data_IF_057618610451
#
_entry.id   IF_057618610451
#
_cell.length_a   1.000
_cell.length_b   1.000
_cell.length_c   1.000
_cell.angle_alpha   90.00
_cell.angle_beta   90.00
_cell.angle_gamma   90.00
#
_symmetry.space_group_name_H-M   'P 1'
#
loop_
_entity.id
_entity.type
_entity.pdbx_description
1 polymer ?
#
# COMPACT_ATOMS: atom_id res chain seq x y z
N UNK A 1 28.08 24.69 -45.50
CA UNK A 1 28.08 23.90 -44.07
C UNK A 1 26.32 23.40 -44.36
N UNK A 2 26.19 22.60 -44.44
CA UNK A 2 24.41 22.31 -44.57
C UNK A 2 24.38 21.39 -42.99
N UNK A 3 23.35 22.67 -41.87
CA UNK A 3 22.91 21.93 -40.67
C UNK A 3 22.22 21.01 -41.07
N UNK A 4 22.17 20.00 -40.56
CA UNK A 4 20.90 19.10 -40.66
C UNK A 4 20.38 19.36 -39.21
N UNK A 5 19.05 19.58 -38.97
CA UNK A 5 17.99 19.63 -38.09
C UNK A 5 17.30 18.33 -37.73
N UNK A 6 17.73 17.56 -36.74
CA UNK A 6 17.57 16.32 -36.42
C UNK A 6 16.20 16.67 -35.37
N UNK A 7 14.60 16.93 -36.14
CA UNK A 7 13.54 16.69 -35.29
C UNK A 7 13.70 15.82 -34.44
N UNK A 8 13.61 15.86 -33.44
CA UNK A 8 13.45 14.63 -32.45
C UNK A 8 11.58 14.70 -32.45
N UNK A 9 10.96 13.50 -33.23
CA UNK A 9 9.19 13.42 -33.04
C UNK A 9 9.45 13.00 -31.47
N UNK A 10 9.02 13.63 -30.87
CA UNK A 10 8.48 13.11 -29.28
C UNK A 10 7.10 12.51 -29.47
N UNK A 11 7.14 10.82 -29.87
CA UNK A 11 6.46 10.61 -30.17
C UNK A 11 5.45 10.40 -28.54
N UNK A 12 4.63 11.21 -28.35
CA UNK A 12 3.16 11.30 -27.35
C UNK A 12 2.47 10.10 -27.43
N UNK A 13 3.33 8.78 -26.83
CA UNK A 13 2.38 7.65 -26.74
C UNK A 13 1.16 7.78 -25.67
N UNK A 14 0.12 8.11 -26.35
CA UNK A 14 -1.06 8.76 -26.01
C UNK A 14 -1.64 6.64 -25.65
N UNK A 15 -2.78 6.62 -24.84
CA UNK A 15 -3.52 5.81 -24.42
C UNK A 15 -3.83 5.38 -25.61
N UNK A 16 -4.09 4.47 -26.20
CA UNK A 16 -5.19 3.32 -27.05
C UNK A 16 -6.16 2.60 -26.44
N UNK A 17 -7.15 3.24 -26.80
CA UNK A 17 -8.54 2.50 -26.09
C UNK A 17 -8.82 1.59 -26.90
N UNK A 18 -8.95 0.05 -25.90
CA UNK A 18 -9.32 -0.82 -26.82
C UNK A 18 -11.01 -1.56 -26.45
N UNK A 19 -11.80 -1.07 -25.40
CA UNK A 19 -12.48 -0.97 -25.14
C UNK A 19 -13.23 0.00 -24.62
N UNK A 20 -13.89 0.76 -24.88
CA UNK A 20 -15.12 1.79 -24.00
C UNK A 20 -16.09 1.45 -24.35
N UNK A 21 -17.43 0.63 -23.18
CA UNK A 21 -18.67 0.61 -23.52
C UNK A 21 -19.46 1.11 -22.26
N UNK A 22 -20.63 1.54 -22.47
CA UNK A 22 -21.64 2.11 -21.68
C UNK A 22 -23.01 1.87 -21.42
N UNK A 23 -24.21 2.62 -20.84
CA UNK A 23 -25.41 2.32 -21.41
C UNK A 23 -26.16 0.82 -22.15
N UNK A 24 -25.73 -0.08 -21.65
CA UNK A 24 -25.88 -1.26 -22.48
C UNK A 24 -27.45 -1.24 -22.82
N UNK A 25 -27.31 -2.28 -23.73
CA UNK A 25 -28.68 -2.74 -24.50
C UNK A 25 -29.00 -4.52 -24.98
N UNK A 26 -30.02 -4.83 -25.00
CA UNK A 26 -30.19 -6.23 -24.52
C UNK A 26 -29.30 -6.67 -25.87
N UNK A 27 -28.71 -7.93 -25.57
CA UNK A 27 -27.97 -8.95 -26.49
C UNK A 27 -26.87 -7.90 -26.67
N UNK A 28 -25.94 -7.65 -25.50
CA UNK A 28 -24.51 -6.73 -25.77
C UNK A 28 -23.33 -7.68 -25.77
N UNK A 29 -22.81 -6.88 -27.31
CA UNK A 29 -21.85 -7.53 -28.40
C UNK A 29 -20.85 -7.84 -28.16
N UNK A 30 -20.30 -9.73 -27.75
CA UNK A 30 -18.94 -9.96 -27.28
C UNK A 30 -18.96 -10.37 -25.92
N UNK A 31 -20.23 -10.05 -25.10
CA UNK A 31 -20.27 -10.31 -23.81
C UNK A 31 -20.79 -11.56 -24.12
N UNK A 32 -20.55 -12.41 -22.83
CA UNK A 32 -20.72 -14.09 -22.71
C UNK A 32 -20.80 -13.83 -21.07
N UNK A 33 -21.90 -15.06 -20.41
CA UNK A 33 -22.10 -15.22 -19.21
C UNK A 33 -20.81 -16.56 -19.00
N UNK A 34 -20.66 -16.60 -17.89
CA UNK A 34 -19.87 -17.59 -17.54
C UNK A 34 -20.07 -17.75 -15.88
N UNK A 35 -19.77 -19.34 -15.32
CA UNK A 35 -19.54 -19.50 -14.37
C UNK A 35 -18.90 -20.99 -14.25
N UNK A 36 -18.48 -21.61 -13.30
CA UNK A 36 -17.24 -22.76 -12.90
C UNK A 36 -18.49 -23.90 -13.24
N UNK A 37 -19.72 -24.11 -12.86
CA UNK A 37 -20.65 -25.22 -13.02
C UNK A 37 -22.23 -24.27 -13.31
N UNK A 38 -23.06 -25.28 -13.86
CA UNK A 38 -24.38 -24.85 -14.29
C UNK A 38 -25.04 -24.50 -13.00
N UNK A 39 -25.04 -25.01 -11.71
CA UNK A 39 -25.72 -24.89 -10.53
C UNK A 39 -25.49 -23.90 -10.08
N UNK A 40 -23.96 -23.11 -10.26
CA UNK A 40 -23.22 -22.26 -9.78
C UNK A 40 -23.78 -20.95 -9.98
N UNK A 41 -24.31 -21.03 -11.37
CA UNK A 41 -24.70 -20.11 -12.29
C UNK A 41 -25.32 -18.89 -11.74
N UNK A 42 -24.96 -17.71 -11.54
CA UNK A 42 -25.91 -16.65 -11.12
C UNK A 42 -26.81 -15.85 -11.82
N UNK A 43 -27.42 -15.57 -11.97
CA UNK A 43 -28.44 -14.65 -12.91
C UNK A 43 -28.13 -13.10 -13.22
N UNK A 44 -27.55 -13.77 -14.82
CA UNK A 44 -26.86 -12.53 -15.83
C UNK A 44 -27.68 -11.78 -16.31
N UNK A 45 -27.98 -10.28 -16.39
CA UNK A 45 -29.11 -9.74 -17.49
C UNK A 45 -28.89 -8.60 -17.44
N UNK A 46 -28.82 -7.88 -18.86
CA UNK A 46 -29.13 -6.63 -19.13
C UNK A 46 -29.80 -5.49 -18.29
N UNK A 47 -30.21 -4.92 -17.56
CA UNK A 47 -30.68 -4.08 -16.80
C UNK A 47 -30.90 -2.67 -17.84
N UNK A 48 -32.10 -2.36 -18.76
CA UNK A 48 -32.00 -1.29 -19.48
C UNK A 48 -32.74 -0.20 -18.72
N UNK A 49 -33.15 -0.59 -17.66
CA UNK A 49 -33.53 0.90 -16.62
C UNK A 49 -32.76 1.75 -15.83
N UNK A 50 -31.75 0.54 -15.37
CA UNK A 50 -30.28 1.61 -14.35
C UNK A 50 -29.25 1.12 -15.00
N UNK A 51 -28.68 2.91 -14.96
CA UNK A 51 -27.13 2.57 -15.68
C UNK A 51 -26.48 3.99 -15.12
N UNK A 52 -25.01 4.45 -15.31
CA UNK A 52 -24.53 5.41 -14.37
C UNK A 52 -25.25 6.92 -14.79
N UNK A 53 -24.83 6.60 -16.45
CA UNK A 53 -25.31 8.53 -17.00
C UNK A 53 -26.28 7.96 -17.47
N UNK A 54 -26.42 7.16 -18.21
CA UNK A 54 -27.80 6.82 -19.36
C UNK A 54 -28.25 5.46 -18.61
N UNK A 55 -29.51 4.92 -18.91
CA UNK A 55 -30.24 3.77 -18.62
C UNK A 55 -29.18 2.89 -19.50
N UNK A 56 -28.75 1.35 -18.57
CA UNK A 56 -28.21 0.17 -19.55
C UNK A 56 -27.38 -0.26 -18.83
N UNK A 57 -27.16 -1.35 -18.23
CA UNK A 57 -26.06 -2.18 -17.71
C UNK A 57 -25.95 -3.52 -17.26
N UNK A 58 -25.18 -4.20 -17.16
CA UNK A 58 -24.38 -5.41 -17.12
C UNK A 58 -24.87 -5.58 -15.74
N UNK A 59 -25.86 -6.49 -15.38
CA UNK A 59 -26.33 -6.92 -14.38
C UNK A 59 -26.01 -7.91 -14.11
N UNK A 60 -25.54 -8.75 -12.43
CA UNK A 60 -25.70 -9.97 -11.85
C UNK A 60 -26.66 -9.70 -10.42
N UNK A 61 -27.46 -11.18 -10.26
CA UNK A 61 -27.93 -11.08 -9.24
C UNK A 61 -27.78 -12.72 -9.04
N UNK A 62 -27.30 -12.81 -7.83
CA UNK A 62 -27.08 -14.14 -7.04
C UNK A 62 -28.43 -15.02 -7.12
N UNK A 63 -29.55 -15.05 -7.61
CA UNK A 63 -30.57 -15.86 -7.41
C UNK A 63 -30.78 -16.79 -6.48
N UNK A 64 -30.86 -16.44 -5.38
CA UNK A 64 -30.87 -17.01 -3.46
C UNK A 64 -30.19 -18.10 -3.60
N UNK A 65 -28.91 -18.44 -4.75
CA UNK A 65 -28.03 -19.17 -4.52
C UNK A 65 -26.94 -18.75 -3.61
N UNK A 66 -26.14 -19.48 -2.91
CA UNK A 66 -25.16 -19.07 -2.01
C UNK A 66 -24.00 -19.78 -2.45
N UNK A 67 -24.31 -20.47 -3.15
CA UNK A 67 -22.43 -21.04 -4.31
C UNK A 67 -22.20 -20.15 -5.81
N UNK A 68 -23.28 -19.06 -5.86
CA UNK A 68 -23.45 -18.49 -6.90
C UNK A 68 -22.07 -17.89 -7.20
N UNK A 69 -21.36 -17.88 -8.49
CA UNK A 69 -20.12 -17.65 -8.74
C UNK A 69 -19.76 -17.55 -10.43
N UNK A 70 -19.97 -16.31 -10.55
CA UNK A 70 -19.74 -15.88 -12.24
C UNK A 70 -20.31 -14.31 -12.58
N UNK A 71 -20.68 -14.54 -13.98
CA UNK A 71 -21.23 -13.32 -14.23
C UNK A 71 -20.68 -12.94 -15.70
N UNK A 72 -20.24 -12.13 -15.65
CA UNK A 72 -20.03 -11.34 -17.55
C UNK A 72 -18.73 -11.55 -17.62
N UNK A 73 -18.38 -11.98 -19.02
CA UNK A 73 -17.16 -11.95 -19.29
C UNK A 73 -16.47 -11.66 -21.38
N UNK A 74 -15.90 -10.71 -21.68
CA UNK A 74 -15.75 -10.44 -22.43
C UNK A 74 -14.17 -10.86 -23.08
N UNK A 75 -13.53 -11.38 -23.86
CA UNK A 75 -12.35 -11.36 -24.51
C UNK A 75 -11.46 -10.25 -25.48
N UNK A 76 -10.84 -9.70 -25.16
CA UNK A 76 -10.01 -8.89 -25.65
C UNK A 76 -9.19 -9.77 -26.86
N UNK A 77 -8.86 -9.72 -27.61
CA UNK A 77 -8.02 -10.08 -28.36
C UNK A 77 -6.73 -9.28 -29.02
N UNK A 78 -5.29 -9.97 -29.36
CA UNK A 78 -4.05 -8.92 -30.02
C UNK A 78 -3.64 -8.58 -29.11
N UNK A 79 -3.84 -8.78 -27.21
CA UNK A 79 -3.04 -8.61 -26.07
C UNK A 79 -1.23 -9.06 -27.00
N UNK A 80 -0.29 -8.34 -26.67
CA UNK A 80 1.20 -8.29 -26.97
C UNK A 80 1.92 -8.65 -25.27
N UNK A 81 2.83 -9.90 -25.52
CA UNK A 81 3.17 -9.94 -24.20
C UNK A 81 4.32 -8.65 -23.67
N UNK A 82 3.76 -8.45 -22.34
CA UNK A 82 4.65 -7.69 -21.52
C UNK A 82 4.19 -6.13 -21.68
N UNK A 83 3.05 -5.97 -22.43
CA UNK A 83 2.40 -4.15 -22.64
C UNK A 83 1.22 -4.27 -21.54
N UNK A 84 1.28 -3.22 -21.02
CA UNK A 84 0.07 -2.59 -19.75
C UNK A 84 -0.66 -2.49 -20.70
N UNK A 85 -1.99 -2.87 -19.68
CA UNK A 85 -3.51 -2.47 -19.78
C UNK A 85 -3.65 -1.70 -18.41
N UNK A 86 -4.47 -0.59 -18.51
CA UNK A 86 -5.39 0.11 -17.58
C UNK A 86 -6.55 -0.70 -18.03
N UNK A 87 -7.36 -1.16 -16.82
CA UNK A 87 -8.70 -1.60 -16.55
C UNK A 87 -9.82 -0.47 -15.63
N UNK A 88 -10.42 0.11 -15.92
CA UNK A 88 -11.76 0.99 -15.46
C UNK A 88 -13.51 0.26 -15.39
N UNK A 89 -14.20 0.23 -15.00
CA UNK A 89 -15.54 0.50 -14.84
C UNK A 89 -15.99 1.04 -13.22
N UNK A 90 -17.49 0.99 -13.40
CA UNK A 90 -18.39 1.50 -12.53
C UNK A 90 -19.04 -0.10 -12.11
N UNK A 91 -19.63 -0.05 -10.67
CA UNK A 91 -20.36 -0.40 -10.58
C UNK A 91 -21.22 -0.34 -9.52
N UNK A 92 -22.59 0.00 -9.48
CA UNK A 92 -23.87 -0.02 -8.55
C UNK A 92 -24.06 -1.31 -7.65
N UNK A 93 -24.25 -1.77 -6.34
CA UNK A 93 -24.24 -2.99 -5.77
C UNK A 93 -25.75 -2.67 -4.73
N UNK A 94 -26.16 -3.79 -4.45
CA UNK A 94 -27.62 -4.14 -3.38
C UNK A 94 -27.61 -5.32 -2.71
N UNK A 95 -27.52 -5.25 -1.30
CA UNK A 95 -27.64 -6.46 -0.69
C UNK A 95 -26.31 -7.33 -1.00
N UNK A 96 -25.48 -6.80 -1.14
CA UNK A 96 -24.15 -7.37 -1.23
C UNK A 96 -23.39 -6.70 -0.27
N UNK A 97 -22.62 -7.73 0.93
CA UNK A 97 -22.49 -7.71 2.38
C UNK A 97 -21.05 -7.48 2.51
N UNK A 98 -20.26 -7.87 1.35
CA UNK A 98 -18.81 -8.21 1.18
C UNK A 98 -17.98 -7.44 0.10
N UNK A 99 -18.55 -6.55 -0.28
CA UNK A 99 -18.66 -5.98 -1.67
C UNK A 99 -16.62 -6.20 -2.25
N UNK A 100 -15.59 -5.82 -1.51
CA UNK A 100 -14.61 -5.83 -1.49
C UNK A 100 -14.00 -7.74 -2.46
N UNK A 101 -14.91 -8.63 -1.86
CA UNK A 101 -14.49 -10.23 -2.46
C UNK A 101 -15.73 -10.91 -2.92
N UNK A 102 -16.94 -10.51 -3.06
CA UNK A 102 -17.97 -10.63 -3.21
C UNK A 102 -17.92 -9.95 -4.97
N UNK A 103 -17.64 -9.14 -5.15
CA UNK A 103 -17.33 -7.92 -6.61
C UNK A 103 -16.24 -8.19 -7.12
N UNK A 104 -16.00 -9.18 -7.95
CA UNK A 104 -15.01 -9.23 -8.72
C UNK A 104 -15.03 -8.38 -10.31
N UNK A 105 -13.79 -7.80 -10.34
CA UNK A 105 -12.98 -7.23 -11.53
C UNK A 105 -11.76 -7.66 -11.80
N UNK A 106 -11.30 -8.20 -12.99
CA UNK A 106 -10.65 -8.40 -13.16
C UNK A 106 -9.68 -8.83 -14.50
N UNK A 107 -8.59 -9.27 -14.87
CA UNK A 107 -8.24 -9.50 -16.06
C UNK A 107 -7.10 -10.81 -16.10
N UNK A 108 -8.12 -11.92 -16.84
CA UNK A 108 -8.13 -13.55 -16.95
C UNK A 108 -6.89 -13.38 -18.28
N UNK A 109 -5.70 -13.82 -18.04
CA UNK A 109 -4.93 -13.51 -19.39
C UNK A 109 -4.60 -15.24 -19.89
N UNK A 110 -4.78 -15.22 -21.40
CA UNK A 110 -4.76 -16.48 -22.14
C UNK A 110 -3.54 -16.25 -22.88
N UNK A 111 -3.24 -17.39 -23.64
CA UNK A 111 -2.45 -17.87 -24.38
C UNK A 111 -2.85 -18.18 -25.47
N UNK A 112 -1.91 -18.27 -26.69
CA UNK A 112 -2.43 -18.41 -28.05
C UNK A 112 -3.99 -19.39 -28.32
N UNK A 113 -3.20 -20.44 -27.37
CA UNK A 113 -4.09 -21.76 -27.73
C UNK A 113 -5.01 -21.84 -26.38
N UNK A 114 -5.45 -21.08 -26.06
CA UNK A 114 -6.67 -20.33 -25.08
C UNK A 114 -6.43 -21.33 -23.68
N UNK A 115 -5.02 -21.58 -23.35
CA UNK A 115 -4.87 -21.94 -22.09
C UNK A 115 -4.52 -20.32 -21.21
N UNK A 116 -4.57 -20.69 -19.72
CA UNK A 116 -4.38 -19.84 -18.97
C UNK A 116 -2.92 -19.39 -19.11
N UNK A 117 -2.45 -17.56 -18.79
CA UNK A 117 -1.13 -17.47 -19.60
C UNK A 117 -0.35 -17.11 -18.40
N UNK A 118 -1.43 -17.05 -17.23
CA UNK A 118 -0.81 -16.65 -15.72
C UNK A 118 -1.95 -16.73 -14.26
N UNK A 119 -1.54 -16.08 -13.23
CA UNK A 119 -2.76 -15.31 -12.40
C UNK A 119 -3.34 -14.15 -12.69
N UNK A 120 -4.52 -14.30 -12.92
CA UNK A 120 -5.36 -13.41 -13.49
C UNK A 120 -4.90 -12.35 -12.02
N UNK A 121 -5.16 -10.86 -12.91
CA UNK A 121 -4.89 -9.52 -12.05
C UNK A 121 -6.20 -8.88 -11.54
N UNK A 122 -6.37 -8.61 -10.54
CA UNK A 122 -7.24 -7.84 -9.65
C UNK A 122 -7.61 -6.45 -9.71
N UNK A 123 -8.85 -5.45 -9.92
CA UNK A 123 -8.75 -4.34 -9.76
C UNK A 123 -9.16 -3.98 -8.43
N UNK A 124 -7.80 -3.76 -7.63
CA UNK A 124 -8.38 -3.37 -6.26
C UNK A 124 -8.85 -1.99 -5.66
N UNK A 125 -8.86 -1.08 -6.50
CA UNK A 125 -8.93 0.16 -6.07
C UNK A 125 -10.11 0.82 -6.44
N UNK A 126 -10.97 0.90 -5.33
CA UNK A 126 -12.52 1.09 -5.70
C UNK A 126 -12.39 2.83 -4.95
N UNK A 127 -13.34 3.69 -5.34
CA UNK A 127 -13.58 4.64 -4.92
C UNK A 127 -15.48 5.15 -5.26
N UNK A 128 -15.63 5.37 -4.21
CA UNK A 128 -16.90 5.63 -3.80
C UNK A 128 -17.54 6.88 -4.67
N UNK A 129 -18.43 7.13 -5.97
CA UNK A 129 -19.12 8.09 -6.64
C UNK A 129 -20.72 8.06 -6.31
N UNK A 130 -21.21 8.37 -5.27
CA UNK A 130 -22.90 8.32 -5.14
C UNK A 130 -23.17 7.27 -5.05
N UNK A 131 -24.26 6.46 -5.66
CA UNK A 131 -24.86 5.35 -5.63
C UNK A 131 -23.82 4.35 -6.15
N UNK A 132 -22.84 4.70 -6.78
CA UNK A 132 -22.22 3.90 -8.05
C UNK A 132 -20.90 3.82 -7.37
N UNK A 133 -19.95 2.84 -7.62
CA UNK A 133 -18.47 2.83 -7.63
C UNK A 133 -17.80 2.55 -8.75
N UNK A 134 -16.19 3.69 -8.72
CA UNK A 134 -15.75 3.11 -9.81
C UNK A 134 -14.69 2.26 -9.51
N UNK A 135 -13.69 1.67 -9.94
CA UNK A 135 -12.88 0.47 -9.88
C UNK A 135 -11.96 1.00 -10.80
N UNK A 136 -10.33 0.45 -10.47
CA UNK A 136 -9.70 0.70 -11.80
C UNK A 136 -8.44 0.24 -11.11
N UNK A 137 -7.39 -0.30 -12.09
CA UNK A 137 -6.28 -1.16 -11.74
C UNK A 137 -5.63 -0.95 -12.89
N UNK A 138 -4.24 -1.18 -13.55
CA UNK A 138 -3.19 -1.41 -14.08
C UNK A 138 -2.53 -3.06 -14.06
N UNK A 139 -2.51 -3.52 -15.04
CA UNK A 139 -1.40 -4.98 -15.13
C UNK A 139 -0.82 -4.69 -16.35
N UNK A 140 0.57 -5.60 -16.06
CA UNK A 140 1.50 -6.67 -16.84
C UNK A 140 0.71 -7.46 -17.62
N UNK A 141 0.78 -7.53 -19.17
CA UNK A 141 0.54 -8.78 -19.75
C UNK A 141 1.36 -10.27 -19.23
N UNK A 142 1.41 -11.03 -19.17
CA UNK A 142 2.54 -12.35 -19.03
C UNK A 142 3.70 -12.51 -19.94
N UNK A 143 4.56 -13.38 -20.41
CA UNK A 143 4.96 -13.44 -20.85
C UNK A 143 4.62 -13.98 -22.47
N UNK A 144 3.54 -14.89 -21.91
CA UNK A 144 3.06 -15.96 -23.25
C UNK A 144 1.21 -15.48 -23.56
N UNK A 145 1.29 -14.03 -22.79
CA UNK A 145 -0.28 -13.61 -23.37
C UNK A 145 -0.54 -13.46 -24.94
N UNK A 146 -1.85 -13.98 -25.09
CA UNK A 146 -2.04 -13.29 -26.59
C UNK A 146 -3.66 -12.71 -26.64
N UNK A 147 -4.29 -12.75 -25.32
CA UNK A 147 -5.73 -12.23 -25.05
C UNK A 147 -6.28 -12.30 -24.29
N UNK A 148 -6.93 -11.66 -23.57
CA UNK A 148 -7.48 -11.49 -22.31
C UNK A 148 -9.13 -11.12 -22.09
N UNK A 149 -9.23 -11.86 -21.00
CA UNK A 149 -10.87 -12.11 -20.74
C UNK A 149 -10.90 -10.32 -19.71
N UNK A 150 -11.82 -9.65 -19.97
CA UNK A 150 -12.10 -9.15 -18.75
C UNK A 150 -13.40 -9.46 -17.92
N UNK A 151 -13.53 -10.15 -17.20
CA UNK A 151 -14.47 -10.72 -16.01
C UNK A 151 -14.94 -10.00 -15.10
N UNK A 152 -16.36 -10.18 -14.91
CA UNK A 152 -17.35 -8.96 -14.02
C UNK A 152 -18.39 -10.31 -13.29
N UNK A 153 -17.87 -10.18 -11.99
CA UNK A 153 -18.11 -11.27 -11.61
C UNK A 153 -19.00 -10.76 -10.36
N UNK A 154 -20.02 -11.88 -9.72
CA UNK A 154 -20.63 -11.95 -8.04
C UNK A 154 -20.13 -13.11 -7.79
N UNK A 155 -19.97 -12.71 -6.58
CA UNK A 155 -19.33 -14.54 -5.72
C UNK A 155 -20.39 -14.56 -4.81
N UNK A 156 -20.72 -16.03 -4.31
CA UNK A 156 -21.74 -16.13 -3.24
C UNK A 156 -22.00 -14.80 -2.10
N UNK A 157 -23.07 -13.96 -2.79
CA UNK A 157 -24.34 -12.89 -2.60
C UNK A 157 -25.66 -13.39 -3.03
N UNK A 158 -26.05 -14.33 -2.62
CA UNK A 158 -27.16 -14.83 -2.61
C UNK A 158 -28.60 -13.85 -2.80
N UNK A 159 -28.53 -13.50 -2.25
CA UNK A 159 -29.25 -11.62 -2.35
C UNK A 159 -29.05 -10.78 -3.19
N UNK A 160 -27.65 -10.32 -3.23
CA UNK A 160 -26.94 -9.69 -4.07
C UNK A 160 -27.33 -9.28 -5.57
N UNK A 161 -27.35 -7.93 -5.85
CA UNK A 161 -27.44 -7.85 -7.37
C UNK A 161 -26.20 -6.63 -7.32
N UNK A 162 -25.57 -6.90 -8.19
CA UNK A 162 -24.29 -5.44 -8.41
C UNK A 162 -24.58 -5.47 -10.63
N UNK A 163 -24.48 -4.27 -11.00
CA UNK A 163 -24.65 -3.54 -12.08
C UNK A 163 -23.28 -2.90 -12.60
N UNK A 164 -22.87 -2.96 -13.92
CA UNK A 164 -21.83 -2.64 -14.30
C UNK A 164 -21.82 -2.28 -15.51
N UNK A 165 -21.30 -0.73 -15.57
CA UNK A 165 -21.26 -0.10 -16.51
C UNK A 165 -20.11 1.14 -16.78
N UNK A 166 -19.69 2.03 -17.51
CA UNK A 166 -18.80 2.45 -17.97
C UNK A 166 -17.29 1.99 -17.87
N UNK A 167 -17.23 0.69 -19.00
CA UNK A 167 -16.67 -0.09 -19.02
C UNK A 167 -15.03 0.08 -19.80
N UNK A 168 -14.06 0.85 -19.69
CA UNK A 168 -12.99 0.91 -20.13
C UNK A 168 -11.72 0.30 -19.94
N UNK A 169 -11.30 -0.11 -21.40
CA UNK A 169 -9.52 -0.86 -21.24
C UNK A 169 -8.80 -0.52 -22.26
N UNK A 170 -7.90 -0.18 -21.83
CA UNK A 170 -6.84 1.25 -22.59
C UNK A 170 -5.31 0.28 -22.81
N UNK A 171 -4.81 0.45 -23.38
CA UNK A 171 -3.31 0.02 -23.86
C UNK A 171 -2.63 1.13 -23.04
N UNK A 172 -2.08 1.13 -22.52
CA UNK A 172 -0.96 2.04 -21.49
C UNK A 172 0.32 1.65 -21.68
N UNK A 173 1.53 2.92 -21.62
CA UNK A 173 3.00 2.69 -21.96
C UNK A 173 3.10 2.28 -20.33
N UNK A 174 4.12 1.87 -19.83
CA UNK A 174 4.60 1.14 -18.66
C UNK A 174 4.11 2.29 -17.78
N UNK A 175 3.91 2.09 -16.30
CA UNK A 175 3.87 2.99 -15.17
C UNK A 175 5.43 3.56 -15.48
N UNK A 176 5.27 4.80 -15.20
CA UNK A 176 7.06 5.76 -14.88
C UNK A 176 7.60 5.01 -13.43
N UNK A 177 8.88 4.72 -13.16
CA UNK A 177 9.43 4.54 -12.16
C UNK A 177 8.86 5.67 -11.01
N UNK A 178 8.93 5.05 -9.34
CA UNK A 178 8.85 6.21 -8.77
C UNK A 178 9.67 5.62 -7.70
N UNK A 179 10.89 6.19 -7.82
CA UNK A 179 12.37 5.89 -7.30
C UNK A 179 12.35 6.68 -5.89
N UNK A 180 12.25 6.01 -4.73
CA UNK A 180 12.78 6.70 -3.55
C UNK A 180 14.14 6.37 -3.30
N UNK A 181 15.04 6.89 -3.16
CA UNK A 181 16.28 7.24 -1.98
C UNK A 181 15.89 7.21 -0.31
N UNK A 182 16.18 6.17 -0.05
CA UNK A 182 16.18 6.00 1.30
C UNK A 182 17.32 5.78 2.07
N UNK A 183 17.46 6.33 3.25
CA UNK A 183 18.57 6.41 4.26
C UNK A 183 18.01 6.14 5.65
N UNK A 184 18.70 4.98 6.45
CA UNK A 184 18.36 5.16 7.52
C UNK A 184 19.57 4.73 8.46
N UNK A 185 19.20 5.46 9.98
CA UNK A 185 20.57 5.44 10.72
C UNK A 185 20.71 4.23 11.55
N UNK A 186 21.64 3.85 11.58
CA UNK A 186 22.27 2.85 12.61
C UNK A 186 23.34 4.02 13.73
N UNK A 187 22.69 3.91 14.74
CA UNK A 187 23.23 4.97 15.92
C UNK A 187 22.54 4.59 17.44
N UNK A 188 22.98 4.64 18.35
CA UNK A 188 22.89 4.35 19.66
C UNK A 188 24.17 5.65 20.71
N UNK A 189 23.51 6.55 20.42
CA UNK A 189 24.67 7.28 21.36
C UNK A 189 24.40 6.83 23.29
N UNK A 190 25.58 7.22 23.52
CA UNK A 190 25.85 6.94 25.21
C UNK A 190 26.31 7.81 26.23
N UNK A 191 26.11 7.88 27.01
CA UNK A 191 26.67 8.93 28.08
C UNK A 191 26.29 10.44 27.53
N UNK A 192 24.88 10.59 27.04
CA UNK A 192 24.64 11.93 26.49
C UNK A 192 23.82 12.82 28.00
N UNK A 193 24.21 14.19 28.43
CA UNK A 193 23.94 15.06 29.17
C UNK A 193 22.30 15.40 29.08
N UNK A 194 21.90 15.25 27.92
CA UNK A 194 20.44 14.96 27.69
C UNK A 194 20.46 14.84 26.56
N UNK A 195 18.86 15.43 26.30
CA UNK A 195 17.56 14.78 25.28
C UNK A 195 18.25 15.60 23.94
N UNK A 196 18.44 17.14 24.24
CA UNK A 196 19.56 17.93 22.85
C UNK A 196 20.60 17.47 22.36
N UNK A 197 21.63 16.53 23.41
CA UNK A 197 22.75 16.29 23.08
C UNK A 197 23.13 14.71 21.88
N UNK A 198 21.83 14.26 22.68
CA UNK A 198 21.13 12.90 22.02
C UNK A 198 21.28 13.28 20.78
N UNK A 199 20.15 13.92 20.45
CA UNK A 199 19.69 14.61 19.33
C UNK A 199 20.53 14.90 18.26
N UNK A 200 21.36 16.11 18.70
CA UNK A 200 22.81 16.38 18.04
C UNK A 200 23.75 15.23 17.14
N UNK A 201 23.61 14.20 18.20
CA UNK A 201 24.52 13.25 17.47
C UNK A 201 23.53 12.53 16.13
N UNK A 202 22.14 12.43 16.72
CA UNK A 202 22.02 11.90 15.32
C UNK A 202 21.68 12.69 14.34
N UNK A 203 21.97 14.62 14.47
CA UNK A 203 22.03 15.12 13.65
C UNK A 203 23.15 15.05 12.98
N UNK A 204 24.36 15.15 13.28
CA UNK A 204 25.70 14.72 13.14
C UNK A 204 25.97 13.31 12.32
N UNK A 205 24.82 12.29 12.62
CA UNK A 205 25.43 11.21 11.76
C UNK A 205 24.42 11.44 10.76
N UNK A 206 23.63 11.77 10.58
CA UNK A 206 22.84 12.40 9.14
C UNK A 206 23.75 13.14 8.12
N UNK A 207 24.65 14.01 8.61
CA UNK A 207 25.19 15.58 7.56
C UNK A 207 26.52 14.45 7.59
N UNK A 208 27.29 13.29 8.26
CA UNK A 208 28.28 12.58 7.98
C UNK A 208 28.09 11.93 6.98
N UNK A 209 26.65 10.49 6.90
CA UNK A 209 26.17 9.53 6.42
C UNK A 209 25.62 9.20 5.01
N UNK A 210 24.51 10.30 5.14
CA UNK A 210 23.47 10.26 4.59
C UNK A 210 23.42 10.84 3.08
N UNK A 211 23.29 10.13 2.18
CA UNK A 211 23.64 10.78 0.49
C UNK A 211 23.26 12.39 0.52
N UNK A 212 23.29 13.38 0.20
CA UNK A 212 22.64 14.11 -0.80
C UNK A 212 21.23 14.39 -1.13
N UNK A 213 21.26 13.43 -2.11
CA UNK A 213 20.50 12.77 -2.87
C UNK A 213 19.03 11.88 -2.18
N UNK A 214 19.03 12.22 -1.00
CA UNK A 214 17.89 11.18 0.20
C UNK A 214 16.32 12.07 -0.17
N UNK A 215 15.29 10.64 -0.43
CA UNK A 215 14.12 11.33 0.14
C UNK A 215 13.69 11.12 1.02
N UNK A 216 13.92 10.48 2.05
CA UNK A 216 13.38 9.63 3.04
C UNK A 216 14.57 9.52 4.15
N UNK A 217 14.87 10.36 5.23
CA UNK A 217 15.75 9.52 6.25
C UNK A 217 14.58 8.97 7.68
N UNK A 218 15.12 7.73 8.23
CA UNK A 218 14.48 7.33 9.54
C UNK A 218 15.55 6.74 10.48
N UNK A 219 15.08 7.36 11.66
CA UNK A 219 15.43 7.63 12.78
C UNK A 219 15.40 6.59 13.73
N UNK A 220 15.75 5.98 15.00
CA UNK A 220 15.14 4.71 15.88
C UNK A 220 14.77 5.40 16.69
N UNK A 221 13.84 4.38 17.98
CA UNK A 221 12.68 5.47 18.47
C UNK A 221 13.80 5.86 19.63
N UNK A 222 12.89 6.96 19.96
CA UNK A 222 13.06 7.01 21.00
C UNK A 222 14.56 7.92 21.58
N UNK A 223 14.90 8.88 20.20
CA UNK A 223 16.30 9.45 19.98
C UNK A 223 16.58 10.37 21.10
N UNK A 224 15.16 11.14 21.61
CA UNK A 224 15.35 12.08 22.87
C UNK A 224 15.37 11.29 24.70
N UNK A 225 15.52 9.96 24.42
CA UNK A 225 15.80 9.06 25.57
C UNK A 225 17.40 8.20 25.52
N UNK A 226 17.56 8.25 24.38
CA UNK A 226 18.80 7.11 24.26
C UNK A 226 19.52 8.00 24.77
N UNK A 227 20.56 6.82 25.39
CA UNK A 227 22.55 7.36 25.82
C UNK A 227 21.82 8.13 27.27
N UNK A 228 20.63 8.62 27.10
CA UNK A 228 20.46 9.69 28.54
C UNK A 228 20.04 8.78 29.95
N UNK A 229 20.69 9.49 31.13
CA UNK A 229 19.66 9.01 32.63
C UNK A 229 18.55 9.16 32.77
N UNK A 230 17.66 9.53 32.11
CA UNK A 230 15.99 10.22 32.14
C UNK A 230 14.96 9.41 31.69
N UNK A 231 14.04 10.08 32.52
CA UNK A 231 12.82 8.79 32.20
C UNK A 231 11.84 9.11 30.90
N UNK A 232 11.10 8.54 30.19
CA UNK A 232 10.22 9.14 29.22
C UNK A 232 9.24 10.18 29.44
N UNK A 233 8.57 10.70 30.80
CA UNK A 233 7.94 11.60 31.12
C UNK A 233 8.94 13.19 31.34
N UNK A 234 10.13 12.67 31.65
CA UNK A 234 11.49 13.89 31.83
C UNK A 234 11.72 14.54 30.33
N UNK A 235 12.38 12.98 29.32
CA UNK A 235 12.35 13.62 27.93
C UNK A 235 10.74 13.98 27.48
N UNK A 236 9.58 13.96 27.26
CA UNK A 236 8.71 14.69 27.02
C UNK A 236 8.62 15.73 26.24
N UNK A 237 8.02 16.08 25.22
CA UNK A 237 8.37 17.47 24.63
C UNK A 237 6.90 17.43 23.46
N UNK A 238 6.41 18.57 23.57
CA UNK A 238 5.02 18.69 22.49
C UNK A 238 5.26 18.73 20.80
N UNK A 239 4.64 18.43 20.26
CA UNK A 239 4.96 18.34 18.97
C UNK A 239 3.93 19.34 18.66
N UNK A 240 4.24 20.20 17.49
CA UNK A 240 5.83 20.61 17.43
C UNK A 240 6.79 20.88 18.60
N UNK A 241 7.47 20.63 18.43
CA UNK A 241 8.62 21.28 19.88
C UNK A 241 9.98 21.47 19.45
N UNK A 242 10.61 20.98 20.70
CA UNK A 242 12.61 21.35 20.60
C UNK A 242 13.17 20.65 19.27
N UNK A 243 13.15 19.00 19.15
CA UNK A 243 13.72 18.04 18.27
C UNK A 243 12.98 17.84 17.28
N UNK A 244 11.80 18.72 16.86
CA UNK A 244 10.59 18.46 15.47
C UNK A 244 11.34 19.57 14.97
N UNK A 245 11.80 20.85 15.73
CA UNK A 245 12.38 21.89 15.15
C UNK A 245 13.46 21.81 14.35
N UNK A 246 14.26 20.90 15.66
CA UNK A 246 15.78 20.56 14.96
C UNK A 246 15.86 19.81 13.79
N UNK A 247 15.09 18.52 13.54
CA UNK A 247 14.64 17.72 12.81
C UNK A 247 14.38 18.46 11.18
N UNK A 248 13.67 19.74 11.44
CA UNK A 248 13.14 20.17 10.53
C UNK A 248 13.93 20.81 9.73
N UNK A 249 14.85 21.72 10.14
CA UNK A 249 15.88 22.43 10.26
C UNK A 249 16.97 21.39 9.19
N UNK A 250 16.85 20.49 9.87
CA UNK A 250 17.54 19.49 8.12
C UNK A 250 16.73 18.97 7.45
N UNK A 251 15.91 18.39 7.76
CA UNK A 251 14.73 17.73 6.47
C UNK A 251 14.63 19.09 5.46
N UNK A 252 14.45 20.22 5.86
CA UNK A 252 14.54 21.61 4.80
C UNK A 252 15.74 21.61 4.34
N UNK A 253 16.89 21.63 4.92
CA UNK A 253 18.36 21.67 4.17
C UNK A 253 18.32 20.82 3.27
N UNK A 254 18.29 19.60 3.14
CA UNK A 254 18.85 18.35 2.98
C UNK A 254 17.44 17.92 1.67
N UNK A 255 16.26 18.62 1.81
CA UNK A 255 14.66 18.49 1.07
C UNK A 255 14.89 16.93 1.03
N UNK A 256 14.44 16.32 2.03
CA UNK A 256 14.22 15.07 2.79
C UNK A 256 12.96 15.06 3.88
N UNK A 257 12.14 14.29 3.71
CA UNK A 257 11.30 13.27 4.79
C UNK A 257 12.53 12.98 6.03
N UNK A 258 11.99 13.24 7.08
CA UNK A 258 12.82 12.59 8.16
C UNK A 258 11.56 11.96 9.37
N UNK A 259 11.54 10.69 9.71
CA UNK A 259 10.77 10.13 10.33
C UNK A 259 11.70 9.71 11.59
N UNK A 260 11.51 10.16 13.11
CA UNK A 260 11.81 9.98 14.11
C UNK A 260 10.95 9.51 15.14
N UNK A 261 11.29 8.50 16.15
CA UNK A 261 10.82 7.99 17.20
C UNK A 261 11.53 9.19 18.66
N UNK A 262 9.99 9.61 18.87
CA UNK A 262 10.36 10.56 19.90
C UNK A 262 9.38 10.45 21.49
N UNK A 263 9.41 11.04 22.78
CA UNK A 263 8.24 10.78 23.74
C UNK A 263 7.78 12.32 23.43
N UNK A 264 6.43 12.11 22.76
CA UNK A 264 5.63 13.20 23.42
C UNK A 264 4.44 13.44 24.14
N UNK A 265 4.64 15.08 24.74
CA UNK A 265 3.50 15.28 26.09
C UNK A 265 2.88 15.99 25.67
N UNK A 266 1.01 15.82 26.12
CA UNK A 266 0.73 15.96 25.54
C UNK A 266 -0.12 16.67 26.90
N UNK A 267 -0.69 17.77 27.94
CA UNK A 267 -0.54 17.70 28.89
C UNK A 267 0.00 17.43 30.07
N UNK A 268 -1.29 16.13 30.47
CA UNK A 268 -0.37 15.09 31.43
C UNK A 268 -0.32 13.71 30.86
N UNK A 269 -0.99 13.48 29.75
CA UNK A 269 -0.08 12.26 28.65
C UNK A 269 0.79 12.28 28.38
N UNK A 270 1.98 11.21 28.30
CA UNK A 270 3.29 10.93 27.44
C UNK A 270 3.07 9.68 26.31
N UNK A 271 3.52 10.14 25.05
CA UNK A 271 2.86 9.34 24.11
C UNK A 271 4.53 8.77 23.40
N UNK A 272 4.78 7.28 22.88
CA UNK A 272 5.80 6.74 22.15
C UNK A 272 5.47 7.50 20.69
N UNK A 273 6.25 8.49 20.05
CA UNK A 273 5.83 8.70 18.71
C UNK A 273 6.70 8.42 18.05
N UNK A 274 5.94 8.31 17.01
CA UNK A 274 6.82 8.17 15.34
C UNK A 274 6.64 9.65 14.80
N UNK A 275 7.12 10.55 14.75
CA UNK A 275 7.22 11.95 14.03
C UNK A 275 6.86 11.82 12.69
N UNK A 276 6.64 12.49 11.41
CA UNK A 276 7.23 12.54 9.96
C UNK A 276 7.38 14.30 9.69
N UNK A 277 8.47 15.11 9.37
CA UNK A 277 8.87 15.96 9.20
C UNK A 277 8.90 16.20 7.56
N UNK A 278 8.27 17.22 6.94
CA UNK A 278 8.46 17.00 5.41
C UNK A 278 9.43 17.72 5.22
N UNK A 279 9.78 17.92 3.79
CA UNK A 279 10.84 18.72 3.28
C UNK A 279 10.89 20.09 3.06
N UNK A 280 9.69 21.16 3.67
CA UNK A 280 9.51 22.01 3.99
C UNK A 280 10.16 22.35 5.93
N UNK A 281 10.67 21.47 6.52
CA UNK A 281 10.65 21.20 7.53
C UNK A 281 9.54 21.01 9.18
N UNK A 282 7.87 20.96 7.57
CA UNK A 282 7.26 21.15 8.59
C UNK A 282 6.79 19.77 9.60
N UNK A 283 5.98 19.44 10.35
CA UNK A 283 5.78 18.35 10.85
C UNK A 283 4.62 17.77 10.07
N UNK A 284 4.33 17.30 9.00
CA UNK A 284 3.45 16.44 8.06
C UNK A 284 2.91 15.18 8.77
N UNK A 285 2.97 14.67 9.95
CA UNK A 285 2.30 13.80 10.59
C UNK A 285 2.79 13.06 11.84
N UNK A 286 1.88 12.76 12.51
CA UNK A 286 2.39 11.87 13.48
C UNK A 286 2.19 10.45 14.09
N UNK A 287 2.66 9.79 14.15
CA UNK A 287 1.71 8.04 15.01
C UNK A 287 2.00 7.89 16.69
N UNK A 288 0.93 7.75 17.30
CA UNK A 288 1.42 7.39 18.99
C UNK A 288 1.28 5.98 18.68
N UNK A 289 2.64 5.41 19.17
CA UNK A 289 2.26 3.63 19.35
C UNK A 289 1.51 3.00 19.84
N UNK A 290 0.38 2.18 19.73
CA UNK A 290 -0.80 1.85 19.95
C UNK A 290 -0.62 0.54 20.73
N UNK A 291 0.65 -0.63 20.53
CA UNK A 291 1.06 -1.57 21.41
C UNK A 291 1.91 -1.13 22.05
N UNK A 292 1.63 -0.73 23.97
CA UNK A 292 2.64 -0.96 24.34
C UNK A 292 3.13 -2.36 25.28
N UNK A 293 4.57 -2.31 25.35
CA UNK A 293 5.11 -3.54 26.38
C UNK A 293 4.47 -3.08 27.83
N UNK A 294 4.94 -3.70 28.44
CA UNK A 294 4.86 -3.81 29.96
C UNK A 294 5.56 -2.83 30.78
N UNK A 295 6.79 -2.89 30.81
CA UNK A 295 7.26 -1.41 30.91
C UNK A 295 7.21 -0.10 30.86
N UNK A 296 6.71 0.41 29.08
CA UNK A 296 6.17 1.55 29.16
C UNK A 296 5.42 1.91 29.33
N UNK A 297 3.89 0.76 29.90
CA UNK A 297 2.92 1.33 30.51
C UNK A 297 2.74 0.95 31.99
N UNK A 298 3.81 0.65 32.65
CA UNK A 298 4.32 0.61 33.99
C UNK A 298 5.20 1.97 34.31
N UNK A 299 6.00 2.41 33.22
CA UNK A 299 6.23 4.30 33.07
C UNK A 299 5.79 5.14 32.59
N UNK A 300 4.38 5.04 32.65
CA UNK A 300 3.32 6.15 32.66
C UNK A 300 3.20 6.47 30.87
N UNK A 301 3.62 5.54 30.12
CA UNK A 301 3.01 5.60 28.39
C UNK A 301 2.02 5.10 28.44
N UNK A 302 1.08 6.74 27.54
CA UNK A 302 -0.38 6.32 27.23
C UNK A 302 0.19 5.89 25.66
N UNK A 303 -1.13 4.75 25.20
CA UNK A 303 -1.20 3.92 24.18
C UNK A 303 -2.13 4.96 22.98
N UNK A 304 -1.57 4.93 21.76
CA UNK A 304 -2.25 5.40 20.35
C UNK A 304 -3.51 4.74 19.94
N UNK A 305 -4.18 4.96 19.79
CA UNK A 305 -5.90 4.77 19.56
C UNK A 305 -6.15 4.23 17.59
N UNK A 306 -4.83 4.87 16.60
CA UNK A 306 -4.99 4.50 15.43
C UNK A 306 -4.26 4.77 14.47
N UNK A 307 -3.98 3.73 12.72
CA UNK A 307 -2.86 3.63 12.69
C UNK A 307 -2.69 4.99 11.35
N UNK A 308 -2.64 5.63 11.19
CA UNK A 308 -2.74 6.99 9.95
C UNK A 308 -1.05 6.86 8.66
N UNK A 309 -1.95 6.52 7.84
CA UNK A 309 -0.96 6.77 6.78
C UNK A 309 -0.83 8.39 6.05
N UNK A 310 0.36 8.28 5.60
CA UNK A 310 0.21 9.75 5.31
C UNK A 310 1.00 9.37 3.88
N UNK A 311 0.20 11.14 2.83
CA UNK A 311 0.09 11.08 1.81
C UNK A 311 1.80 11.94 1.60
N UNK A 312 3.22 11.83 0.66
CA UNK A 312 4.12 12.43 0.61
C UNK A 312 4.16 12.27 -0.76
N UNK A 313 5.34 13.51 -1.03
CA UNK A 313 5.05 13.51 -2.69
C UNK A 313 5.88 12.37 -3.75
N UNK A 314 6.29 10.98 -2.58
CA UNK A 314 6.68 10.02 -3.71
C UNK A 314 5.92 9.01 -3.55
N UNK A 315 4.85 9.19 -2.47
CA UNK A 315 3.96 7.92 -2.03
C UNK A 315 3.48 8.25 -0.99
N UNK A 316 2.91 6.87 -0.60
CA UNK A 316 2.19 6.78 0.69
C UNK A 316 2.81 5.89 2.20
N UNK A 317 3.04 6.54 3.03
CA UNK A 317 3.85 5.70 3.84
C UNK A 317 3.05 5.55 5.54
N UNK A 318 3.13 4.92 5.82
CA UNK A 318 2.77 3.89 7.10
C UNK A 318 4.09 4.22 8.36
N UNK A 319 3.58 4.46 9.46
CA UNK A 319 4.40 4.32 10.32
C UNK A 319 4.21 3.55 11.54
N UNK A 320 5.28 2.38 12.13
CA UNK A 320 5.01 1.54 13.01
C UNK A 320 6.20 1.81 13.78
N UNK A 321 6.31 1.21 15.43
CA UNK A 321 6.81 1.58 16.23
C UNK A 321 7.26 0.26 17.44
N UNK A 322 8.58 -0.11 17.19
CA UNK A 322 9.01 -1.59 18.19
C UNK A 322 8.05 -2.29 18.32
N UNK A 323 7.25 -2.50 19.68
CA UNK A 323 6.81 -3.80 19.91
C UNK A 323 5.63 -3.58 19.16
N UNK A 324 5.29 -2.61 17.93
CA UNK A 324 3.85 -3.44 17.08
C UNK A 324 4.48 -4.05 15.88
N UNK A 325 5.66 -4.75 15.96
CA UNK A 325 5.70 -5.55 15.04
C UNK A 325 6.08 -7.23 15.41
N UNK A 326 5.21 -7.46 16.90
CA UNK A 326 4.87 -8.15 17.47
C UNK A 326 3.61 -8.73 16.99
N UNK A 327 2.37 -7.68 16.38
CA UNK A 327 1.13 -7.86 15.89
C UNK A 327 1.16 -7.50 14.55
N UNK A 328 0.01 -8.65 14.10
CA UNK A 328 -0.40 -8.31 12.56
C UNK A 328 -0.99 -7.07 12.53
N UNK A 329 -1.27 -6.90 13.08
CA UNK A 329 -3.04 -5.58 12.77
C UNK A 329 -2.36 -4.39 12.31
N UNK A 330 -1.30 -3.98 13.15
CA UNK A 330 -0.42 -2.45 13.06
C UNK A 330 -0.05 -2.36 11.18
N UNK A 331 0.70 -3.16 10.17
CA UNK A 331 1.10 -3.33 9.20
C UNK A 331 0.14 -3.66 8.52
N UNK A 332 -0.94 -4.84 8.24
CA UNK A 332 -2.24 -5.00 7.82
C UNK A 332 -2.89 -3.32 7.91
N UNK A 333 -3.54 -2.55 8.74
CA UNK A 333 -4.11 -1.17 8.89
C UNK A 333 -3.13 -0.26 8.06
N UNK A 334 -2.16 -0.51 7.96
CA UNK A 334 -1.34 0.96 7.27
C UNK A 334 -1.42 -0.22 5.99
N UNK A 335 -1.26 -1.35 5.38
CA UNK A 335 -1.48 -1.86 3.51
C UNK A 335 -2.58 -1.87 3.10
N UNK A 336 -3.72 -2.01 4.57
CA UNK A 336 -5.10 -2.15 3.74
C UNK A 336 -5.50 -0.42 3.67
N UNK A 337 -4.93 0.72 4.03
CA UNK A 337 -4.88 2.14 3.44
C UNK A 337 -4.01 2.37 1.81
N UNK A 338 -3.07 1.42 1.56
CA UNK A 338 -2.49 1.79 0.47
C UNK A 338 -1.29 2.16 1.03
N UNK A 339 -0.67 1.83 1.84
CA UNK A 339 0.82 1.91 2.29
C UNK A 339 1.81 1.34 1.19
N UNK A 340 2.69 2.22 0.98
CA UNK A 340 4.29 1.45 -0.18
C UNK A 340 4.87 0.98 0.85
N UNK A 341 5.43 2.14 1.71
CA UNK A 341 6.09 1.51 2.72
C UNK A 341 5.82 1.71 3.77
N UNK A 342 5.87 0.92 5.17
CA UNK A 342 6.53 0.82 6.54
C UNK A 342 7.70 1.54 6.93
N UNK A 343 7.34 2.89 7.80
CA UNK A 343 8.92 3.24 8.70
C UNK A 343 8.67 2.92 9.76
N UNK A 344 9.85 1.85 10.37
CA UNK A 344 9.22 1.88 11.57
C UNK A 344 11.00 2.08 12.55
N UNK A 345 10.96 3.21 13.49
CA UNK A 345 11.79 3.13 14.78
C UNK A 345 11.95 2.38 15.40
N UNK A 346 12.58 1.66 15.72
CA UNK A 346 12.68 0.26 16.50
C UNK A 346 13.81 0.54 17.64
N UNK A 347 13.35 -0.46 18.99
CA UNK A 347 14.20 -0.42 19.80
C UNK A 347 15.15 -1.92 20.26
N UNK A 348 14.42 -2.87 19.70
CA UNK A 348 14.77 -4.48 19.45
C UNK A 348 13.04 -4.67 19.18
N UNK A 349 13.63 -6.17 18.74
CA UNK A 349 12.30 -7.03 17.79
C UNK A 349 12.70 -7.87 17.45
N UNK A 350 11.92 -8.75 17.01
CA UNK A 350 12.02 -10.01 16.18
C UNK A 350 11.98 -9.63 14.42
N UNK A 351 13.06 -10.21 14.27
CA UNK A 351 13.77 -10.09 12.43
C UNK A 351 12.80 -10.89 11.72
N UNK A 352 12.45 -12.00 12.15
CA UNK A 352 11.49 -12.80 11.58
C UNK A 352 9.94 -12.22 11.73
N UNK A 353 9.65 -11.68 12.32
CA UNK A 353 8.38 -11.18 12.46
C UNK A 353 8.63 -9.61 11.45
N UNK A 354 9.66 -8.93 11.50
CA UNK A 354 9.53 -7.61 10.95
C UNK A 354 9.60 -8.10 9.27
N UNK A 355 10.15 -8.86 8.81
CA UNK A 355 10.37 -10.01 7.68
C UNK A 355 8.54 -10.50 7.20
N UNK A 356 7.98 -10.85 8.26
CA UNK A 356 6.95 -11.23 8.15
C UNK A 356 5.76 -10.11 7.29
N UNK A 357 5.94 -9.03 8.18
CA UNK A 357 5.20 -7.51 8.14
C UNK A 357 5.36 -7.04 6.37
N UNK A 358 6.75 -7.43 6.09
CA UNK A 358 7.04 -7.35 4.86
C UNK A 358 5.70 -7.92 3.92
N UNK A 359 6.60 -9.35 3.48
CA UNK A 359 5.89 -10.10 2.71
C UNK A 359 4.39 -10.25 2.94
N UNK A 360 3.71 -10.26 4.05
CA UNK A 360 2.09 -10.87 4.08
C UNK A 360 1.20 -9.17 3.75
N UNK A 361 1.94 -7.94 3.33
CA UNK A 361 1.51 -6.85 3.71
C UNK A 361 2.17 -6.34 1.81
N UNK A 362 2.74 -7.03 1.43
CA UNK A 362 3.58 -6.97 0.11
C UNK A 362 4.24 -4.77 0.06
N UNK A 363 4.93 -4.59 1.35
CA UNK A 363 5.08 -3.46 1.41
C UNK A 363 6.52 -3.17 1.44
N UNK A 364 7.22 -2.23 1.54
CA UNK A 364 8.78 -2.20 1.79
C UNK A 364 8.45 -2.03 3.34
N UNK A 365 9.51 -2.40 3.70
CA UNK A 365 10.00 -2.51 5.42
C UNK A 365 10.99 -1.51 5.49
N UNK A 366 11.65 -0.72 6.35
CA UNK A 366 12.96 0.34 6.57
C UNK A 366 12.72 0.25 8.38
N UNK A 367 13.66 -0.49 8.65
CA UNK A 367 13.98 -0.20 10.02
C UNK A 367 15.09 0.85 10.89
N UNK A 368 15.05 1.43 11.89
CA UNK A 368 15.84 1.80 12.35
C UNK A 368 16.58 1.31 13.97
N UNK A 369 17.24 0.93 14.28
CA UNK A 369 17.62 0.14 15.30
C UNK A 369 18.58 0.14 16.66
N UNK A 370 18.61 -0.26 17.44
CA UNK A 370 19.40 -0.29 18.75
C UNK A 370 19.86 -1.78 18.72
N UNK A 371 18.73 -2.36 19.23
CA UNK A 371 18.98 -4.24 19.66
C UNK A 371 18.59 -4.91 18.29
N UNK A 372 18.13 -4.41 17.26
CA UNK A 372 17.57 -4.78 15.96
C UNK A 372 18.50 -4.39 15.05
N UNK A 373 18.33 -4.86 13.78
CA UNK A 373 19.15 -4.45 12.54
C UNK A 373 18.49 -3.27 12.34
N UNK A 374 19.28 -2.35 11.09
CA UNK A 374 18.96 -1.55 10.44
C UNK A 374 18.97 -1.10 9.33
N UNK A 375 17.56 -1.71 8.44
CA UNK A 375 17.87 -2.13 7.30
C UNK A 375 17.24 -1.76 6.28
N UNK A 376 16.79 -1.48 4.72
CA UNK A 376 16.01 -1.16 3.98
C UNK A 376 15.54 -2.81 3.52
N UNK A 377 14.20 -2.97 3.58
CA UNK A 377 13.34 -4.47 3.07
C UNK A 377 12.26 -4.48 1.78
N UNK A 378 12.40 -5.05 1.09
CA UNK A 378 11.24 -5.18 0.29
C UNK A 378 10.16 -5.86 -0.07
N UNK A 379 9.08 -5.93 -0.27
CA UNK A 379 8.24 -6.54 -0.19
C UNK A 379 8.38 -8.25 -0.16
N UNK A 380 9.71 -8.95 -0.85
CA UNK A 380 9.54 -10.23 -0.82
C UNK A 380 10.28 -10.58 0.60
N UNK A 381 10.52 -9.46 1.50
CA UNK A 381 11.23 -9.74 2.56
C UNK A 381 12.72 -9.84 2.70
N UNK A 382 13.66 -9.57 1.08
CA UNK A 382 14.78 -9.62 0.62
C UNK A 382 15.32 -8.28 1.20
N UNK A 383 16.61 -8.12 2.19
CA UNK A 383 16.94 -6.86 2.07
C UNK A 383 17.93 -5.97 1.36
N UNK A 384 17.92 -4.91 0.89
CA UNK A 384 18.27 -4.27 -0.15
C UNK A 384 19.78 -3.58 0.54
N UNK A 385 19.49 -3.54 1.50
CA UNK A 385 20.61 -2.57 2.28
C UNK A 385 20.78 -2.72 3.90
N UNK A 386 21.73 -2.93 4.29
CA UNK A 386 21.79 -2.63 5.83
C UNK A 386 22.79 -2.20 6.30
N UNK A 387 22.97 -1.13 7.61
CA UNK A 387 23.88 -0.80 8.41
C UNK A 387 23.97 -1.90 9.17
N UNK A 388 25.93 -1.93 9.29
CA UNK A 388 26.14 -3.22 10.15
C UNK A 388 26.90 -2.18 11.21
N UNK A 389 27.83 -1.29 10.98
CA UNK A 389 28.74 -0.27 11.98
C UNK A 389 28.07 0.60 12.43
N UNK A 390 28.10 0.99 13.73
CA UNK A 390 27.38 2.14 14.12
C UNK A 390 28.21 3.72 14.05
N UNK A 391 27.20 4.84 13.71
CA UNK A 391 27.64 5.88 13.25
C UNK A 391 27.75 6.14 11.69
N UNK A 392 26.69 4.62 11.09
CA UNK A 392 26.21 4.96 9.32
C UNK A 392 24.98 4.68 9.20
N UNK A 393 24.78 4.93 8.26
CA UNK A 393 23.77 4.91 7.20
C UNK A 393 23.41 3.75 6.33
N UNK A 394 22.52 2.70 6.27
CA UNK A 394 21.90 1.95 5.36
C UNK A 394 20.76 2.60 4.17
N UNK A 395 21.68 2.50 3.00
CA UNK A 395 20.88 3.50 1.90
C UNK A 395 20.44 2.54 0.20
N UNK A 396 19.07 3.21 -0.06
CA UNK A 396 19.19 1.92 -0.94
C UNK A 396 17.73 2.79 -1.80
N UNK A 397 18.09 2.66 -3.49
CA UNK A 397 16.82 3.04 -4.08
C UNK A 397 15.81 2.43 -4.56
N UNK A 398 14.91 2.46 -3.86
CA UNK A 398 13.66 1.14 -4.17
C UNK A 398 12.64 2.14 -4.97
N UNK A 399 11.86 1.06 -5.73
CA UNK A 399 10.97 1.60 -6.91
C UNK A 399 9.77 1.20 -6.66
N UNK A 400 8.92 2.29 -6.19
CA UNK A 400 7.68 1.48 -5.44
C UNK A 400 6.39 1.60 -6.24
N UNK A 401 6.84 1.40 -7.70
CA UNK A 401 5.71 1.42 -9.04
C UNK A 401 6.31 -0.08 -9.56
N UNK A 402 7.46 -0.40 -8.89
CA UNK A 402 7.92 -2.44 -9.56
C UNK A 402 6.80 -3.21 -8.98
N UNK A 403 6.42 -3.90 -9.21
CA UNK A 403 5.40 -5.11 -9.11
C UNK A 403 6.17 -6.32 -8.80
N UNK A 404 5.70 -7.06 -7.22
CA UNK A 404 6.16 -7.86 -6.57
C UNK A 404 5.14 -8.70 -6.78
N UNK A 405 5.54 -9.73 -7.67
CA UNK A 405 4.46 -11.46 -8.45
C UNK A 405 4.79 -12.58 -8.07
N UNK A 406 4.89 -13.56 -6.96
CA UNK A 406 4.75 -14.71 -6.57
C UNK A 406 4.68 -15.42 -7.82
N UNK A 407 5.28 -16.18 -8.20
CA UNK A 407 4.94 -17.41 -9.50
C UNK A 407 3.88 -17.82 -10.08
N UNK A 408 3.13 -18.21 -9.15
CA UNK A 408 2.12 -19.38 -8.92
C UNK A 408 0.89 -18.65 -8.18
N UNK A 409 0.85 -17.43 -7.53
CA UNK A 409 0.04 -16.70 -6.24
C UNK A 409 -0.08 -14.62 -7.55
N UNK A 410 0.60 -14.76 -8.70
CA UNK A 410 0.45 -13.18 -8.94
C UNK A 410 0.89 -12.36 -8.08
N UNK A 411 0.22 -11.08 -8.58
CA UNK A 411 0.29 -10.29 -7.35
C UNK A 411 -0.44 -10.16 -6.23
N UNK A 412 0.41 -10.39 -5.03
CA UNK A 412 -0.47 -10.56 -4.01
C UNK A 412 -1.20 -9.40 -3.32
N UNK A 413 -0.29 -8.06 -3.25
CA UNK A 413 -0.64 -7.05 -3.04
C UNK A 413 -2.21 -6.52 -3.14
N UNK A 414 -2.42 -6.47 -4.68
CA UNK A 414 -3.69 -6.33 -4.81
C UNK A 414 -4.78 -7.37 -4.90
N UNK A 415 -4.45 -8.57 -4.86
CA UNK A 415 -5.30 -9.79 -4.68
C UNK A 415 -5.50 -10.25 -3.39
N UNK A 416 -5.12 -9.82 -2.16
CA UNK A 416 -5.11 -9.83 -1.04
C UNK A 416 -6.60 -8.25 -0.45
N UNK A 417 -6.26 -7.08 -1.08
CA UNK A 417 -7.30 -6.68 -1.35
C UNK A 417 -8.47 -6.74 -1.74
N UNK A 418 -8.72 -8.10 -2.24
CA UNK A 418 -9.70 -8.47 -2.80
C UNK A 418 -10.14 -10.13 -2.73
N UNK A 419 -9.29 -10.74 -1.77
CA UNK A 419 -9.77 -11.95 -1.46
C UNK A 419 -9.76 -11.62 0.05
N UNK A 420 -9.15 -10.63 0.86
CA UNK A 420 -9.47 -10.32 2.73
C UNK A 420 -11.25 -10.64 3.04
N UNK A 421 -11.29 -12.02 3.87
CA UNK A 421 -12.58 -11.98 4.19
C UNK A 421 -12.26 -11.16 5.74
N UNK A 422 -12.63 -9.89 5.45
CA UNK A 422 -13.26 -9.27 6.68
C UNK A 422 -14.38 -9.06 7.13
N UNK A 423 -15.25 -9.96 6.70
CA UNK A 423 -16.63 -10.47 7.06
C UNK A 423 -16.49 -11.31 8.09
N UNK A 424 -15.53 -12.20 8.16
CA UNK A 424 -15.38 -13.43 9.26
C UNK A 424 -14.77 -12.92 10.32
N UNK A 425 -15.52 -12.59 11.19
CA UNK A 425 -15.39 -12.16 12.59
C UNK A 425 -13.62 -13.12 13.20
N UNK A 426 -12.90 -12.39 13.22
CA UNK A 426 -12.12 -13.37 14.30
C UNK A 426 -12.02 -12.65 15.97
N UNK A 427 -12.61 -14.07 16.43
CA UNK A 427 -13.00 -14.46 18.35
C UNK A 427 -12.43 -13.43 19.06
N UNK A 428 -12.90 -12.26 19.95
CA UNK A 428 -11.92 -11.75 20.73
C UNK A 428 -10.56 -12.76 21.92
N UNK A 429 -9.59 -12.59 21.99
CA UNK A 429 -9.01 -13.02 22.86
C UNK A 429 -9.51 -13.82 24.04
N UNK A 430 -9.42 -14.68 25.07
CA UNK A 430 -9.52 -15.13 26.11
C UNK A 430 -10.78 -14.87 26.39
N UNK A 431 -11.45 -15.16 25.78
CA UNK A 431 -12.96 -15.48 25.96
C UNK A 431 -13.49 -16.42 25.45
N UNK A 432 -13.11 -17.23 26.39
CA UNK A 432 -13.77 -19.03 26.26
C UNK A 432 -15.40 -19.32 26.62
N UNK A 433 -16.43 -19.98 25.47
CA UNK A 433 -17.48 -19.55 25.15
C UNK A 433 -17.60 -21.60 25.91
#
# INVERSE_FOLDING_TARGET
MRCFLLALCALSLHAEVLLQESAFRPHPFGWTTWSQRPETKPRAFVDTSVGREKPGSLAINGASNAAAYGGWRKQIQNVKPGEWLRFQASYKAESVSAENWQIVARLDWQTADGKRAGDPDYMPWTRRAGAWSDLSGEAQAPANAASVYLELYLANAPQGTVWWDNIVVERIPPPAARKVNVATINLRPRNSAGPAESVARFLATIEKSVPAKTDVILLPEGITVVGTTKGYAEVGESIPGPTTKSLGEIAKARHAYIVAGIYEREGQTVYNTAVLIDRSGAVAGKYRKVYLPREEVERGLTPGTHFPVFQTDFGKVGLMICYDVFFAEPARALANQGADMILMPIWGGDETLAKARAIENGVFLVTSGYDHPTYVMDPFGERLSQAREEGTAATATIDLAKRYRWQWLGEMRTRRMKELRMDVAVPQPGLLR
#
